data_IF_593316862974
#
_entry.id   IF_593316862974
#
_cell.length_a   1.000
_cell.length_b   1.000
_cell.length_c   1.000
_cell.angle_alpha   90.00
_cell.angle_beta   90.00
_cell.angle_gamma   90.00
#
_symmetry.space_group_name_H-M   'P 1'
#
loop_
_entity.id
_entity.type
_entity.pdbx_description
1 polymer ?
#
# COMPACT_ATOMS: atom_id res chain seq x y z
N UNK A 1 7.94 4.75 12.14
CA UNK A 1 8.13 3.57 10.93
C UNK A 1 7.62 4.51 9.77
N UNK A 2 6.22 4.97 10.16
CA UNK A 2 5.43 5.24 8.51
C UNK A 2 6.04 6.61 8.25
N UNK A 3 6.96 7.55 9.25
CA UNK A 3 7.51 8.59 8.53
C UNK A 3 8.72 8.54 7.94
N UNK A 4 9.29 7.26 7.96
CA UNK A 4 10.83 6.69 7.51
C UNK A 4 10.16 6.66 6.50
N UNK A 5 9.07 6.06 5.63
CA UNK A 5 8.12 5.34 4.65
C UNK A 5 8.03 6.29 3.63
N UNK A 6 7.94 7.72 4.09
CA UNK A 6 7.87 9.12 3.10
C UNK A 6 8.77 9.72 2.81
N UNK A 7 8.58 10.59 1.81
CA UNK A 7 9.75 11.61 1.44
C UNK A 7 9.73 12.64 2.01
N UNK A 8 8.57 13.05 2.47
CA UNK A 8 8.35 14.69 3.12
C UNK A 8 7.32 14.49 4.94
N UNK A 9 8.72 13.36 5.46
CA UNK A 9 7.49 13.66 7.06
C UNK A 9 7.01 14.68 7.61
N UNK A 10 7.45 16.11 7.39
CA UNK A 10 6.73 16.61 8.03
C UNK A 10 4.98 17.12 7.40
N UNK A 11 5.15 16.94 6.27
CA UNK A 11 3.78 17.03 5.42
C UNK A 11 2.63 15.34 5.15
N UNK A 12 3.16 14.54 6.38
CA UNK A 12 2.89 13.59 6.53
C UNK A 12 1.26 13.82 7.28
N UNK A 13 -0.11 13.60 6.84
CA UNK A 13 -1.24 13.69 7.33
C UNK A 13 -1.77 11.98 7.33
N UNK A 14 -1.44 11.75 9.48
CA UNK A 14 -2.53 10.49 8.93
C UNK A 14 -4.03 10.41 8.86
N UNK A 15 -4.65 9.95 8.67
CA UNK A 15 -6.28 9.67 8.37
C UNK A 15 -7.10 9.01 8.93
N UNK A 16 -6.93 7.67 9.39
CA UNK A 16 -6.90 6.86 10.43
C UNK A 16 -5.80 5.83 10.52
N UNK A 17 -5.61 4.92 11.45
CA UNK A 17 -5.20 3.63 12.42
C UNK A 17 -6.18 2.42 12.53
N UNK A 18 -5.98 1.59 12.22
CA UNK A 18 -6.87 0.47 12.24
C UNK A 18 -6.44 0.00 13.79
N UNK A 19 -7.42 -0.68 14.30
CA UNK A 19 -7.25 -2.01 15.18
C UNK A 19 -6.22 -2.64 14.91
N UNK A 20 -4.99 -3.22 16.14
CA UNK A 20 -4.56 -4.02 15.95
C UNK A 20 -4.99 -6.04 15.38
N UNK A 21 -5.17 -6.28 14.07
CA UNK A 21 -5.50 -8.02 14.15
C UNK A 21 -4.57 -8.77 14.53
N UNK A 22 -5.12 -10.36 14.67
CA UNK A 22 -3.52 -10.75 14.53
C UNK A 22 -3.18 -11.79 12.83
N UNK A 23 -2.43 -11.52 12.81
CA UNK A 23 -1.26 -12.14 11.76
C UNK A 23 -0.59 -13.25 11.54
N UNK A 24 -1.24 -14.01 10.43
CA UNK A 24 -0.59 -15.66 10.38
C UNK A 24 0.08 -15.96 9.44
N UNK A 25 1.40 -15.23 9.52
CA UNK A 25 2.42 -14.60 8.58
C UNK A 25 1.96 -13.82 7.59
N UNK A 26 3.23 -13.41 6.54
CA UNK A 26 2.88 -12.27 5.89
C UNK A 26 1.49 -12.19 4.77
N UNK A 27 1.69 -13.96 4.51
CA UNK A 27 0.90 -13.97 2.83
C UNK A 27 -0.63 -13.81 3.04
N UNK A 28 -1.06 -14.12 4.27
CA UNK A 28 -2.56 -14.35 5.14
C UNK A 28 -3.24 -12.93 5.21
N UNK A 29 -4.23 -13.24 4.17
CA UNK A 29 -5.29 -12.32 4.29
C UNK A 29 -6.47 -12.70 4.28
N UNK A 30 -7.36 -12.11 5.17
CA UNK A 30 -9.04 -12.61 4.93
C UNK A 30 -9.38 -12.76 3.77
N UNK A 31 -10.68 -13.70 3.24
CA UNK A 31 -11.62 -12.67 1.61
C UNK A 31 -11.92 -11.73 1.79
N UNK A 32 -11.91 -10.92 2.62
CA UNK A 32 -12.69 -9.56 2.76
C UNK A 32 -11.39 -8.45 2.43
N UNK A 33 -10.26 -8.55 3.56
CA UNK A 33 -8.83 -8.17 3.31
C UNK A 33 -8.35 -8.41 1.36
N UNK A 34 -8.59 -9.08 1.04
CA UNK A 34 -8.11 -9.87 -0.61
C UNK A 34 -9.06 -8.83 -1.55
N UNK A 35 -10.49 -9.11 -1.33
CA UNK A 35 -11.53 -8.74 -1.82
C UNK A 35 -11.24 -6.73 -1.37
N UNK A 36 -11.01 -6.11 -0.98
CA UNK A 36 -11.00 -4.71 -0.33
C UNK A 36 -9.12 -4.01 -1.16
N UNK A 37 -8.05 -5.02 -0.73
CA UNK A 37 -6.85 -4.85 -1.90
C UNK A 37 -6.68 -4.98 -3.56
N UNK A 38 -7.84 -6.13 -4.14
CA UNK A 38 -7.96 -6.35 -5.44
C UNK A 38 -8.96 -5.01 -6.06
N UNK A 39 -9.99 -4.52 -5.00
CA UNK A 39 -10.83 -3.17 -5.71
C UNK A 39 -9.82 -2.51 -5.81
N UNK A 40 -9.11 -1.78 -4.50
CA UNK A 40 -8.08 -0.69 -4.28
C UNK A 40 -7.38 -0.52 -6.10
N UNK A 41 -6.54 -1.93 -6.17
CA UNK A 41 -5.72 -1.79 -6.91
C UNK A 41 -6.64 -1.67 -8.37
N UNK A 42 -7.59 -2.04 -8.67
CA UNK A 42 -8.56 -1.93 -9.99
C UNK A 42 -8.86 -0.67 -10.27
N UNK A 43 -9.33 0.47 -8.50
CA UNK A 43 -9.74 1.72 -8.77
C UNK A 43 -8.54 2.61 -9.24
N UNK A 44 -7.09 2.34 -8.84
CA UNK A 44 -5.72 2.83 -9.23
C UNK A 44 -5.60 2.52 -11.30
N UNK A 45 -6.07 1.65 -11.78
CA UNK A 45 -5.68 1.34 -13.29
C UNK A 45 -7.07 1.87 -13.52
N UNK A 46 -8.37 1.96 -13.33
CA UNK A 46 -9.56 2.78 -13.63
C UNK A 46 -8.95 4.04 -13.53
N UNK A 47 -8.51 4.66 -12.38
CA UNK A 47 -8.25 6.02 -12.70
C UNK A 47 -6.73 6.46 -13.86
N UNK A 48 -6.11 5.79 -14.04
CA UNK A 48 -4.74 5.46 -15.12
C UNK A 48 -5.76 5.58 -16.20
N UNK A 49 -5.95 4.79 -16.31
CA UNK A 49 -7.06 4.58 -17.62
C UNK A 49 -8.07 5.53 -18.42
N UNK A 50 -8.97 6.21 -17.72
CA UNK A 50 -9.02 7.61 -17.34
C UNK A 50 -8.71 8.64 -17.93
N UNK A 51 -7.94 8.80 -17.02
CA UNK A 51 -6.73 9.86 -17.24
C UNK A 51 -5.56 9.58 -19.07
N UNK A 52 -5.29 8.97 -18.95
CA UNK A 52 -4.73 8.89 -20.43
C UNK A 52 -5.29 8.47 -21.68
N UNK A 53 -6.77 8.45 -21.43
CA UNK A 53 -7.86 7.69 -22.62
C UNK A 53 -7.51 6.60 -22.63
N UNK A 54 -7.18 5.31 -21.78
CA UNK A 54 -7.05 3.96 -22.56
C UNK A 54 -5.60 3.60 -23.14
N UNK A 55 -4.65 4.76 -22.25
CA UNK A 55 -3.20 4.81 -22.58
C UNK A 55 -2.70 5.62 -24.12
N UNK A 56 -3.57 5.92 -24.44
CA UNK A 56 -3.98 6.84 -25.94
C UNK A 56 -2.92 8.25 -25.86
N UNK A 57 -3.32 8.51 -24.65
CA UNK A 57 -2.77 10.29 -24.61
C UNK A 57 -2.00 10.20 -22.67
N UNK A 58 -0.28 9.39 -22.85
CA UNK A 58 0.54 9.39 -22.12
C UNK A 58 0.82 10.48 -22.06
N UNK A 59 1.35 11.19 -20.94
CA UNK A 59 2.25 12.42 -20.92
C UNK A 59 2.79 12.39 -19.79
N UNK A 60 4.31 12.73 -19.95
CA UNK A 60 5.31 12.56 -19.03
C UNK A 60 5.29 13.44 -17.69
N UNK A 61 4.87 14.37 -17.87
CA UNK A 61 4.45 15.78 -17.55
C UNK A 61 2.92 15.52 -16.87
N UNK A 62 2.09 14.52 -16.56
CA UNK A 62 1.18 14.33 -15.93
C UNK A 62 1.88 13.58 -14.69
N UNK A 63 2.41 14.06 -13.51
CA UNK A 63 2.95 13.85 -12.59
C UNK A 63 1.80 12.87 -11.58
N UNK A 64 0.72 13.31 -11.67
CA UNK A 64 -0.13 11.87 -11.09
C UNK A 64 -0.61 10.65 -11.15
N UNK A 65 -0.50 10.84 -12.84
CA UNK A 65 -0.71 9.75 -13.64
C UNK A 65 1.07 8.89 -13.38
N UNK A 66 1.74 8.81 -13.49
CA UNK A 66 3.35 8.52 -13.43
C UNK A 66 3.57 8.24 -11.76
N UNK A 67 3.40 9.24 -10.63
CA UNK A 67 3.10 8.88 -9.50
C UNK A 67 2.63 7.74 -9.02
N UNK A 68 1.26 7.54 -9.83
CA UNK A 68 0.46 6.64 -9.23
C UNK A 68 0.69 5.57 -9.89
N UNK A 69 1.25 5.47 -11.51
CA UNK A 69 1.59 4.15 -11.86
C UNK A 69 2.97 3.62 -11.20
N UNK A 70 3.88 4.27 -10.98
CA UNK A 70 5.25 3.81 -10.09
C UNK A 70 4.33 3.63 -8.59
N UNK A 71 3.74 3.90 -8.05
CA UNK A 71 3.33 3.32 -6.27
C UNK A 71 3.08 1.83 -6.65
N UNK A 72 2.01 1.89 -7.69
CA UNK A 72 0.91 1.08 -8.39
C UNK A 72 1.88 -0.48 -9.14
N UNK A 73 2.89 -0.31 -9.39
CA UNK A 73 3.77 -1.07 -10.05
C UNK A 73 4.76 -1.65 -8.42
N UNK A 74 5.17 -0.54 -7.23
CA UNK A 74 6.07 -1.18 -6.62
C UNK A 74 4.72 -1.66 -5.47
N UNK A 75 3.45 -1.40 -5.27
CA UNK A 75 2.46 -2.35 -4.30
C UNK A 75 2.30 -3.69 -5.14
N UNK A 76 2.21 -4.04 -6.21
CA UNK A 76 2.41 -5.42 -7.07
C UNK A 76 3.76 -5.68 -6.85
N UNK A 77 4.58 -5.35 -6.73
CA UNK A 77 6.16 -6.54 -6.86
C UNK A 77 6.26 -6.43 -5.10
N UNK A 78 6.05 -5.96 -4.25
CA UNK A 78 5.68 -5.99 -3.34
C UNK A 78 4.72 -7.25 -2.46
N UNK A 79 3.90 -7.16 -3.06
CA UNK A 79 2.60 -8.10 -2.61
C UNK A 79 3.12 -9.55 -3.03
N UNK A 80 3.35 -9.20 -4.70
CA UNK A 80 3.97 -10.58 -5.57
C UNK A 80 5.13 -11.57 -4.79
N UNK A 81 5.93 -10.29 -3.76
CA UNK A 81 6.72 -11.23 -2.92
C UNK A 81 6.47 -11.97 -1.57
N UNK A 82 5.37 -11.55 -1.17
CA UNK A 82 4.97 -11.40 0.58
C UNK A 82 4.14 -13.27 -0.29
N UNK A 83 3.52 -13.01 -1.47
CA UNK A 83 2.72 -14.31 -1.39
C UNK A 83 3.68 -15.35 -2.12
N UNK A 84 4.67 -14.96 -2.36
CA UNK A 84 5.72 -16.04 -2.49
C UNK A 84 6.94 -16.85 -1.61
N UNK A 85 6.84 -16.00 -0.20
CA UNK A 85 6.78 -16.65 1.02
C UNK A 85 5.52 -17.31 1.35
N UNK A 86 4.60 -17.47 1.15
CA UNK A 86 3.40 -17.86 1.56
C UNK A 86 4.26 -19.63 2.21
N UNK A 87 3.74 -20.01 3.31
CA UNK A 87 4.23 -21.59 3.70
C UNK A 87 3.24 -22.47 3.77
N UNK A 88 1.76 -22.03 3.68
CA UNK A 88 0.66 -22.95 3.67
C UNK A 88 0.32 -23.26 5.08
N UNK A 89 1.44 -22.48 5.87
CA UNK A 89 0.82 -22.89 7.70
C UNK A 89 0.44 -21.49 8.21
N UNK A 90 -0.71 -21.44 9.17
CA UNK A 90 -1.57 -20.83 9.54
C UNK A 90 -1.51 -20.74 11.02
N UNK A 91 0.31 -20.40 11.70
CA UNK A 91 0.57 -20.23 12.49
C UNK A 91 0.50 -18.52 13.12
N UNK A 92 0.42 -17.94 14.53
CA UNK A 92 0.14 -17.08 14.73
C UNK A 92 1.54 -15.99 15.03
N UNK A 93 2.27 -15.25 14.03
CA UNK A 93 3.62 -14.85 13.67
C UNK A 93 3.25 -13.16 14.36
N UNK A 94 2.03 -12.41 14.66
CA UNK A 94 1.93 -11.54 15.20
C UNK A 94 0.87 -10.23 15.06
N UNK A 95 1.07 -9.19 14.66
CA UNK A 95 0.00 -8.28 14.32
C UNK A 95 -0.13 -7.86 13.18
N UNK A 96 -1.04 -7.24 12.36
CA UNK A 96 -1.57 -6.15 11.41
C UNK A 96 -1.85 -5.07 11.74
N UNK A 97 -1.56 -4.19 10.87
CA UNK A 97 -2.17 -2.78 11.20
C UNK A 97 -2.35 -1.82 10.18
N UNK A 98 -3.61 -1.61 9.67
CA UNK A 98 -3.39 -0.65 8.25
C UNK A 98 -3.48 0.60 8.49
N UNK A 99 -2.95 1.79 8.43
CA UNK A 99 -3.07 3.03 8.23
C UNK A 99 -2.94 4.09 6.94
N UNK A 100 -4.24 4.45 6.54
CA UNK A 100 -4.69 4.91 5.80
C UNK A 100 -4.06 6.47 5.88
N UNK A 101 -3.31 7.29 5.07
CA UNK A 101 -2.35 8.80 5.18
C UNK A 101 -2.72 9.55 4.12
N UNK A 102 -1.85 10.65 4.18
CA UNK A 102 -1.98 11.39 2.99
C UNK A 102 -0.32 12.01 2.82
N UNK A 103 0.17 11.79 1.95
CA UNK A 103 1.82 12.14 2.05
C UNK A 103 2.03 13.08 0.66
N UNK A 104 3.31 13.36 0.33
CA UNK A 104 3.50 14.59 -0.73
C UNK A 104 4.57 13.82 -1.72
N UNK A 105 4.67 13.74 -3.34
CA UNK A 105 5.81 12.69 -3.55
C UNK A 105 6.67 13.91 -3.99
N UNK A 106 7.99 13.38 -4.25
CA UNK A 106 9.05 13.83 -5.03
C UNK A 106 8.61 15.34 -6.00
N UNK A 107 7.71 15.20 -6.77
CA UNK A 107 7.10 15.94 -7.92
C UNK A 107 6.36 17.02 -7.07
N UNK A 108 6.13 16.97 -5.49
CA UNK A 108 5.00 17.44 -4.74
C UNK A 108 3.70 17.57 -4.77
N UNK A 109 3.48 16.39 -5.49
CA UNK A 109 2.21 16.18 -5.28
C UNK A 109 1.63 15.53 -3.84
N UNK A 110 0.53 16.09 -3.79
CA UNK A 110 -0.37 15.19 -2.41
C UNK A 110 -0.75 14.07 -3.10
N UNK A 111 -1.00 12.58 -2.22
CA UNK A 111 -1.43 11.51 -2.33
C UNK A 111 -1.84 11.04 -1.32
N UNK A 112 -3.04 10.03 -1.12
CA UNK A 112 -3.64 9.36 -0.27
C UNK A 112 -3.35 7.71 -0.70
N UNK A 113 -2.83 6.87 0.11
CA UNK A 113 -2.57 5.65 0.58
C UNK A 113 -3.00 5.18 1.84
N UNK A 114 -2.83 3.46 2.04
CA UNK A 114 -3.31 2.57 2.90
C UNK A 114 -1.80 1.61 2.99
N UNK A 115 -1.09 1.80 3.99
CA UNK A 115 -0.28 1.19 4.06
C UNK A 115 -0.32 0.10 5.33
N UNK A 116 0.37 -1.10 5.23
CA UNK A 116 -0.29 -1.67 6.01
C UNK A 116 1.13 -2.62 6.68
N UNK A 117 1.28 -2.67 8.40
CA UNK A 117 2.19 -2.88 9.06
C UNK A 117 2.42 -4.35 9.57
N UNK A 118 2.84 -5.14 9.32
CA UNK A 118 3.12 -6.64 10.19
C UNK A 118 4.16 -6.38 11.08
N UNK A 119 3.56 -6.60 12.57
CA UNK A 119 4.26 -6.36 13.59
C UNK A 119 4.71 -7.56 14.58
N UNK A 120 5.52 -7.85 15.33
CA UNK A 120 6.15 -8.78 15.54
C UNK A 120 5.49 -9.27 16.79
N UNK A 121 5.37 -10.43 17.11
CA UNK A 121 4.33 -10.96 18.86
C UNK A 121 4.44 -9.95 19.90
N UNK A 122 5.61 -9.59 19.83
CA UNK A 122 6.23 -8.49 21.26
C UNK A 122 5.37 -7.23 21.05
N UNK A 123 5.20 -6.82 19.87
CA UNK A 123 4.43 -5.81 19.20
C UNK A 123 6.10 -4.31 19.29
N UNK A 124 7.62 -5.02 19.07
CA UNK A 124 8.22 -4.04 19.40
C UNK A 124 9.17 -3.69 17.70
N UNK A 125 8.63 -4.79 16.70
CA UNK A 125 9.50 -4.49 15.54
C UNK A 125 8.35 -4.56 14.02
N UNK A 126 8.85 -3.77 13.17
CA UNK A 126 7.75 -3.77 12.26
C UNK A 126 8.79 -5.30 11.33
N UNK A 127 7.94 -6.00 11.07
CA UNK A 127 8.82 -6.76 9.99
C UNK A 127 8.59 -6.95 9.13
N UNK A 128 7.55 -6.40 8.60
CA UNK A 128 7.20 -6.24 7.10
C UNK A 128 6.10 -4.64 6.69
N UNK A 129 6.28 -4.26 5.87
CA UNK A 129 5.18 -3.20 5.45
C UNK A 129 4.89 -3.14 3.95
N UNK A 130 3.80 -2.87 3.42
CA UNK A 130 3.53 -2.43 1.90
C UNK A 130 2.56 -1.22 1.99
N UNK A 131 2.70 -0.68 1.00
CA UNK A 131 1.94 0.17 0.84
C UNK A 131 1.18 0.56 -0.85
N UNK A 132 -0.71 0.09 -0.54
CA UNK A 132 -1.42 0.25 -1.56
C UNK A 132 -1.60 1.75 -2.03
N UNK A 133 -1.44 2.25 -3.22
CA UNK A 133 -1.83 3.58 -3.98
C UNK A 133 -3.49 3.72 -3.45
N UNK A 134 -3.98 4.99 -3.31
CA UNK A 134 -5.30 5.29 -3.52
C UNK A 134 -5.37 6.23 -4.76
N UNK A 135 -6.25 5.68 -5.48
CA UNK A 135 -6.13 6.98 -6.37
C UNK A 135 -6.79 8.21 -5.76
#
# INVERSE_FOLDING_TARGET
NLKQSVEYPKQLQVLAISEPDSAFGFSYFSQKEKAGIVRIMKSVTDSIMKRTNNMQSLDINDFYVMDLAERQMRANSDIRQMLSLATGKKEWTGWKVKIDYRAVTHHGMKYNAERWFFISRDGKAVVRTFELPLP
#
